data_IF_671756532524
#
_entry.id   IF_671756532524
#
_cell.length_a   1.000
_cell.length_b   1.000
_cell.length_c   1.000
_cell.angle_alpha   90.00
_cell.angle_beta   90.00
_cell.angle_gamma   90.00
#
_symmetry.space_group_name_H-M   'P 1'
#
loop_
_entity.id
_entity.type
_entity.pdbx_description
1 polymer ?
#
# COMPACT_ATOMS: atom_id res chain seq x y z
N UNK A 1 -63.14 -21.34 -12.17
CA UNK A 1 -63.55 -20.26 -10.59
C UNK A 1 -62.27 -19.92 -10.13
N UNK A 2 -61.22 -20.56 -10.48
CA UNK A 2 -59.81 -19.77 -9.36
C UNK A 2 -59.40 -18.41 -10.23
N UNK A 3 -59.65 -18.42 -11.35
CA UNK A 3 -59.30 -16.37 -11.09
C UNK A 3 -60.21 -15.66 -10.65
N UNK A 4 -62.02 -15.87 -10.40
CA UNK A 4 -62.29 -15.14 -9.04
C UNK A 4 -61.71 -15.16 -7.99
N UNK A 5 -61.18 -16.37 -7.35
CA UNK A 5 -60.74 -16.17 -6.35
C UNK A 5 -59.18 -15.40 -5.76
N UNK A 6 -58.60 -15.53 -7.02
CA UNK A 6 -56.88 -15.03 -6.72
C UNK A 6 -57.32 -12.91 -7.08
N UNK A 7 -58.43 -12.80 -7.69
CA UNK A 7 -58.79 -11.31 -7.48
C UNK A 7 -58.99 -10.73 -6.26
N UNK A 8 -59.89 -11.81 -5.54
CA UNK A 8 -59.89 -11.49 -4.05
C UNK A 8 -59.04 -10.96 -3.28
N UNK A 9 -58.18 -11.91 -2.99
CA UNK A 9 -57.26 -11.76 -2.41
C UNK A 9 -56.57 -10.61 -2.54
N UNK A 10 -56.15 -10.23 -3.51
CA UNK A 10 -55.60 -8.78 -4.05
C UNK A 10 -56.15 -7.83 -4.05
N UNK A 11 -57.87 -7.68 -3.71
CA UNK A 11 -58.46 -6.47 -3.52
C UNK A 11 -59.06 -6.49 -2.17
N UNK A 12 -58.55 -7.25 -1.41
CA UNK A 12 -59.01 -7.07 0.06
C UNK A 12 -57.62 -6.58 1.25
N UNK A 13 -58.06 -5.13 1.63
CA UNK A 13 -57.23 -4.34 2.18
C UNK A 13 -57.13 -5.03 3.43
N UNK A 14 -57.84 -5.44 4.79
CA UNK A 14 -57.62 -6.33 5.36
C UNK A 14 -56.70 -7.25 5.48
N UNK A 15 -56.10 -8.27 4.08
CA UNK A 15 -55.69 -8.56 3.73
C UNK A 15 -54.02 -8.77 3.71
N UNK A 16 -54.27 -7.40 2.83
CA UNK A 16 -53.37 -7.11 2.44
C UNK A 16 -52.35 -6.50 3.05
N UNK A 17 -53.14 -5.72 4.15
CA UNK A 17 -52.27 -5.00 5.64
C UNK A 17 -51.44 -6.21 6.64
N UNK A 18 -52.52 -7.44 6.90
CA UNK A 18 -52.07 -8.05 7.66
C UNK A 18 -51.03 -9.16 6.87
N UNK A 19 -51.08 -9.31 5.61
CA UNK A 19 -49.58 -9.58 4.71
C UNK A 19 -48.58 -8.70 4.94
N UNK A 20 -48.76 -7.61 4.65
CA UNK A 20 -47.73 -6.14 5.22
C UNK A 20 -47.29 -6.69 6.42
N UNK A 21 -47.88 -6.73 7.47
CA UNK A 21 -47.21 -6.41 9.08
C UNK A 21 -46.80 -8.22 9.15
N UNK A 22 -46.94 -8.94 8.88
CA UNK A 22 -46.63 -10.75 8.87
C UNK A 22 -45.42 -10.38 7.72
N UNK A 23 -45.29 -10.20 7.21
CA UNK A 23 -44.09 -10.59 6.10
C UNK A 23 -43.22 -9.52 6.53
N UNK A 24 -43.97 -8.50 6.91
CA UNK A 24 -42.63 -7.21 7.59
C UNK A 24 -41.92 -7.89 8.79
N UNK A 25 -42.38 -8.49 9.96
CA UNK A 25 -42.26 -9.17 11.11
C UNK A 25 -41.42 -10.04 10.52
N UNK A 26 -41.80 -11.16 9.73
CA UNK A 26 -40.87 -12.44 9.75
C UNK A 26 -39.35 -11.92 8.80
N UNK A 27 -39.38 -10.72 7.71
CA UNK A 27 -38.29 -10.75 6.96
C UNK A 27 -37.37 -9.75 7.66
N UNK A 28 -37.93 -8.84 9.34
CA UNK A 28 -36.96 -8.57 9.57
C UNK A 28 -36.28 -9.46 10.96
N UNK A 29 -37.17 -10.63 11.27
CA UNK A 29 -36.45 -11.91 12.17
C UNK A 29 -35.60 -12.61 10.94
N UNK A 30 -36.10 -12.81 9.84
CA UNK A 30 -34.95 -13.66 9.01
C UNK A 30 -33.84 -12.46 8.77
N UNK A 31 -33.62 -11.49 8.62
CA UNK A 31 -32.94 -10.46 8.27
C UNK A 31 -31.59 -10.21 9.43
N UNK A 32 -32.42 -9.94 10.96
CA UNK A 32 -31.66 -10.11 12.14
C UNK A 32 -30.91 -11.13 12.36
N UNK A 33 -31.46 -12.85 12.10
CA UNK A 33 -30.79 -13.71 11.99
C UNK A 33 -29.46 -14.21 10.87
N UNK A 34 -29.75 -13.31 9.77
CA UNK A 34 -29.07 -13.83 9.05
C UNK A 34 -28.12 -13.08 8.79
N UNK A 35 -28.02 -11.74 9.21
CA UNK A 35 -27.10 -10.62 9.30
C UNK A 35 -26.27 -11.28 10.45
N UNK A 36 -26.51 -12.03 11.85
CA UNK A 36 -25.68 -11.95 13.12
C UNK A 36 -25.04 -13.50 12.79
N UNK A 37 -25.33 -14.05 11.92
CA UNK A 37 -24.96 -15.67 10.87
C UNK A 37 -23.58 -14.88 10.16
N UNK A 38 -24.00 -14.31 9.10
CA UNK A 38 -23.03 -13.34 8.36
C UNK A 38 -21.89 -12.95 9.15
N UNK A 39 -22.11 -11.98 10.49
CA UNK A 39 -20.98 -11.58 11.24
C UNK A 39 -20.29 -12.46 11.82
N UNK A 40 -20.90 -13.50 11.95
CA UNK A 40 -20.26 -14.15 12.91
C UNK A 40 -19.61 -16.15 12.36
N UNK A 41 -20.24 -16.17 11.82
CA UNK A 41 -20.18 -17.88 11.76
C UNK A 41 -20.29 -18.36 9.80
N UNK A 42 -20.39 -17.38 9.16
CA UNK A 42 -20.06 -17.58 7.97
C UNK A 42 -18.55 -17.74 7.14
N UNK A 43 -18.35 -18.32 6.31
CA UNK A 43 -16.67 -18.80 5.45
C UNK A 43 -16.54 -18.85 4.52
N UNK A 44 -18.21 -18.40 3.68
CA UNK A 44 -18.48 -18.41 2.27
C UNK A 44 -19.17 -17.21 1.52
N UNK A 45 -18.42 -16.52 0.83
CA UNK A 45 -19.24 -14.90 0.56
C UNK A 45 -20.32 -15.48 -0.88
N UNK A 46 -19.91 -16.91 -1.23
CA UNK A 46 -21.05 -17.40 -2.53
C UNK A 46 -22.41 -17.79 -1.47
N UNK A 47 -21.84 -18.21 0.29
CA UNK A 47 -23.12 -18.59 0.44
C UNK A 47 -24.14 -17.28 1.42
N UNK A 48 -22.98 -16.56 1.42
CA UNK A 48 -23.69 -14.94 1.73
C UNK A 48 -24.61 -14.13 0.88
N UNK A 49 -24.24 -14.57 -0.03
CA UNK A 49 -24.99 -13.74 -1.26
C UNK A 49 -26.69 -14.58 -1.30
N UNK A 50 -26.40 -15.77 -1.33
CA UNK A 50 -27.88 -16.23 -1.36
C UNK A 50 -27.99 -16.35 0.08
N UNK A 51 -27.72 -16.13 0.99
CA UNK A 51 -28.36 -15.74 2.27
C UNK A 51 -28.89 -13.85 2.19
N UNK A 52 -28.30 -13.36 1.57
CA UNK A 52 -28.63 -12.06 1.52
C UNK A 52 -29.63 -11.70 0.17
N UNK A 53 -30.17 -12.70 -0.97
CA UNK A 53 -31.27 -12.42 -1.78
C UNK A 53 -32.07 -12.69 -1.03
N UNK A 54 -32.62 -13.28 0.42
CA UNK A 54 -33.81 -13.63 1.18
C UNK A 54 -33.82 -12.11 1.76
N UNK A 55 -32.89 -11.47 1.90
CA UNK A 55 -33.40 -9.87 2.09
C UNK A 55 -33.52 -9.06 1.30
N UNK A 56 -33.87 -9.12 -0.26
CA UNK A 56 -33.62 -8.98 -1.06
C UNK A 56 -35.20 -8.96 -1.49
N UNK A 57 -35.50 -10.61 -1.53
CA UNK A 57 -37.02 -11.24 -1.34
C UNK A 57 -37.46 -10.71 -0.42
N UNK A 58 -37.41 -10.26 0.77
CA UNK A 58 -38.05 -9.88 2.07
C UNK A 58 -38.73 -8.59 1.42
N UNK A 59 -37.63 -7.72 1.50
CA UNK A 59 -37.97 -6.32 1.06
C UNK A 59 -38.98 -6.40 0.18
N UNK A 60 -39.15 -7.36 -1.10
CA UNK A 60 -40.05 -7.25 -2.51
C UNK A 60 -41.59 -7.80 -1.60
N UNK A 61 -41.41 -8.79 -0.93
CA UNK A 61 -42.46 -8.84 -0.18
C UNK A 61 -43.50 -8.22 0.57
N UNK A 62 -42.86 -6.97 1.13
CA UNK A 62 -43.50 -6.19 1.69
C UNK A 62 -43.85 -4.88 0.90
N UNK A 63 -43.06 -4.59 -0.02
CA UNK A 63 -43.14 -3.04 -0.85
C UNK A 63 -43.89 -3.48 -1.70
N UNK A 64 -44.57 -4.88 -2.33
CA UNK A 64 -45.36 -4.96 -2.62
C UNK A 64 -46.72 -5.26 -2.60
N UNK A 65 -47.33 -5.52 -1.73
CA UNK A 65 -48.21 -5.53 -0.77
C UNK A 65 -48.72 -3.82 -0.66
N UNK A 66 -47.89 -3.12 -0.18
CA UNK A 66 -47.95 -2.17 0.35
C UNK A 66 -48.32 -1.23 -0.74
N UNK A 67 -47.60 -1.44 -2.22
CA UNK A 67 -47.84 -0.62 -3.22
C UNK A 67 -49.43 -1.24 -3.74
N UNK A 68 -49.33 -1.82 -3.47
CA UNK A 68 -51.20 -2.85 -3.99
C UNK A 68 -52.26 -2.13 -3.43
N UNK A 69 -52.08 -1.97 -1.83
CA UNK A 69 -52.69 -0.96 -0.81
C UNK A 69 -52.55 0.93 -1.54
N UNK A 70 -51.57 1.00 -1.69
CA UNK A 70 -51.10 2.58 -2.33
C UNK A 70 -52.65 2.09 -3.39
N UNK A 71 -52.13 2.05 -4.60
CA UNK A 71 -52.94 1.65 -5.93
C UNK A 71 -54.76 1.80 -5.50
N UNK A 72 -54.50 1.00 -4.42
CA UNK A 72 -55.99 0.93 -3.81
C UNK A 72 -56.38 2.05 -3.47
N UNK A 73 -55.62 2.90 -2.39
CA UNK A 73 -56.31 3.72 -1.71
C UNK A 73 -56.52 4.91 -2.78
N UNK A 74 -55.23 5.25 -3.34
CA UNK A 74 -55.20 6.58 -4.20
C UNK A 74 -55.44 6.59 -5.60
N UNK A 75 -55.42 5.61 -6.23
CA UNK A 75 -55.97 5.20 -7.78
C UNK A 75 -56.66 4.29 -7.86
N UNK A 76 -57.84 4.09 -6.96
CA UNK A 76 -58.98 3.35 -7.07
C UNK A 76 -58.48 1.83 -8.05
N UNK A 77 -57.52 0.90 -7.39
CA UNK A 77 -57.45 -0.09 -8.17
C UNK A 77 -57.29 -0.04 -9.42
N UNK A 78 -56.80 1.15 -10.11
CA UNK A 78 -56.63 1.57 -11.34
C UNK A 78 -55.45 0.11 -12.08
N UNK A 79 -53.90 0.02 -11.61
CA UNK A 79 -53.53 -0.91 -11.97
C UNK A 79 -53.68 -2.39 -11.69
N UNK A 80 -54.27 -2.51 -10.03
CA UNK A 80 -55.17 -4.41 -10.44
C UNK A 80 -56.19 -4.50 -11.08
N UNK A 81 -56.93 -3.30 -11.64
CA UNK A 81 -58.16 -3.75 -12.44
C UNK A 81 -57.40 -4.05 -14.17
N UNK A 82 -56.37 -3.00 -14.33
CA UNK A 82 -55.71 -3.45 -15.89
C UNK A 82 -55.38 -4.55 -15.30
N UNK A 83 -54.40 -5.45 -14.84
CA UNK A 83 -53.95 -6.84 -14.84
C UNK A 83 -55.27 -7.70 -15.06
N UNK A 84 -56.05 -7.63 -14.52
CA UNK A 84 -57.48 -8.75 -14.73
C UNK A 84 -58.42 -7.82 -15.86
N UNK A 85 -58.17 -7.28 -16.75
CA UNK A 85 -59.10 -6.99 -17.72
C UNK A 85 -60.41 -6.48 -17.52
N UNK A 86 -60.54 -5.59 -15.85
CA UNK A 86 -61.77 -5.18 -15.85
C UNK A 86 -62.50 -4.24 -16.53
N UNK A 87 -63.55 -3.86 -17.30
CA UNK A 87 -63.55 -2.84 -18.08
C UNK A 87 -64.11 -1.55 -16.98
N UNK A 88 -63.18 -0.53 -17.00
CA UNK A 88 -63.44 0.75 -16.46
C UNK A 88 -64.38 1.77 -17.40
N UNK A 89 -66.04 1.56 -16.50
CA UNK A 89 -67.19 1.82 -17.33
C UNK A 89 -66.96 3.67 -18.08
N UNK A 90 -67.51 3.35 -19.23
CA UNK A 90 -67.69 4.85 -20.21
C UNK A 90 -66.96 5.89 -20.00
N UNK A 91 -65.73 5.68 -20.30
CA UNK A 91 -65.02 7.09 -21.08
C UNK A 91 -64.12 6.67 -22.24
N UNK A 92 -63.97 7.93 -23.08
CA UNK A 92 -63.66 8.13 -24.29
C UNK A 92 -62.09 7.10 -24.36
N UNK A 93 -62.00 6.58 -25.95
CA UNK A 93 -60.56 5.51 -26.07
C UNK A 93 -59.21 6.12 -25.55
N UNK A 94 -59.57 7.43 -25.86
CA UNK A 94 -57.96 7.79 -25.90
C UNK A 94 -57.44 8.14 -24.05
N UNK A 95 -59.32 8.98 -23.58
CA UNK A 95 -58.78 8.86 -22.04
C UNK A 95 -58.67 7.54 -21.21
N UNK A 96 -59.36 6.55 -21.83
CA UNK A 96 -58.91 5.22 -21.20
C UNK A 96 -57.57 4.79 -21.33
N UNK A 97 -57.05 5.17 -22.47
CA UNK A 97 -55.52 4.56 -22.68
C UNK A 97 -54.50 5.79 -21.89
N UNK A 98 -54.99 6.42 -21.88
CA UNK A 98 -53.87 7.87 -20.91
C UNK A 98 -54.29 7.82 -19.25
N UNK A 99 -55.54 7.15 -19.02
CA UNK A 99 -55.60 6.35 -16.94
C UNK A 99 -54.74 5.06 -17.13
N UNK A 100 -54.81 4.26 -18.00
CA UNK A 100 -54.41 2.79 -18.26
C UNK A 100 -52.69 3.15 -18.17
N UNK A 101 -52.16 4.06 -18.92
CA UNK A 101 -50.71 4.27 -19.32
C UNK A 101 -50.53 4.97 -17.32
N UNK A 102 -51.14 5.92 -17.13
CA UNK A 102 -50.60 6.64 -15.70
C UNK A 102 -50.79 6.10 -14.73
N UNK A 103 -51.78 5.16 -14.51
CA UNK A 103 -52.52 4.58 -13.28
C UNK A 103 -50.85 2.86 -13.48
N UNK A 104 -50.44 2.57 -14.25
CA UNK A 104 -48.63 1.96 -14.24
C UNK A 104 -47.64 2.61 -13.94
N UNK A 105 -47.33 3.61 -14.54
CA UNK A 105 -46.64 4.98 -14.11
C UNK A 105 -46.75 5.16 -12.49
N UNK A 106 -47.50 5.26 -12.01
CA UNK A 106 -48.14 5.37 -10.63
C UNK A 106 -48.07 4.42 -9.88
N UNK A 107 -48.24 2.87 -9.97
CA UNK A 107 -47.80 1.34 -10.00
C UNK A 107 -46.55 1.38 -9.67
N UNK A 108 -45.68 1.54 -10.77
CA UNK A 108 -43.83 1.21 -10.45
C UNK A 108 -43.48 1.85 -9.67
N UNK A 109 -43.86 3.50 -9.77
CA UNK A 109 -42.99 5.07 -9.23
C UNK A 109 -43.56 4.36 -7.45
N UNK A 110 -44.94 4.01 -6.86
CA UNK A 110 -45.02 3.49 -5.59
C UNK A 110 -44.17 2.05 -5.19
N UNK A 111 -44.23 1.33 -6.61
CA UNK A 111 -43.27 0.05 -5.77
C UNK A 111 -41.71 1.00 -5.78
N UNK A 112 -40.71 1.77 -6.41
CA UNK A 112 -39.68 1.78 -6.60
C UNK A 112 -39.85 2.43 -4.96
N UNK A 113 -40.33 3.49 -4.40
CA UNK A 113 -40.29 4.16 -3.24
C UNK A 113 -40.89 3.47 -1.70
N UNK A 114 -41.82 2.66 -2.31
CA UNK A 114 -41.90 1.16 -0.78
C UNK A 114 -40.99 0.51 -0.95
N UNK A 115 -39.80 0.30 -2.06
CA UNK A 115 -38.91 -1.30 -2.15
C UNK A 115 -37.92 -0.11 -1.84
N UNK A 116 -37.26 1.06 -1.63
CA UNK A 116 -36.71 2.02 -1.60
C UNK A 116 -36.47 2.15 0.05
N UNK A 117 -38.09 2.35 0.49
CA UNK A 117 -38.47 3.18 2.08
C UNK A 117 -38.03 1.66 3.01
N UNK A 118 -38.46 0.90 2.20
CA UNK A 118 -38.67 -0.88 3.05
C UNK A 118 -37.05 -1.38 3.25
N UNK A 119 -36.08 -1.17 2.10
CA UNK A 119 -34.87 -1.29 2.36
C UNK A 119 -34.08 -0.56 2.98
N UNK A 120 -34.03 1.19 3.26
CA UNK A 120 -33.59 1.45 3.79
C UNK A 120 -34.09 1.00 5.68
N UNK A 121 -35.18 1.11 5.76
CA UNK A 121 -35.78 0.99 7.23
C UNK A 121 -35.06 -0.78 7.75
N UNK A 122 -35.38 -1.97 6.34
CA UNK A 122 -34.70 -2.96 7.42
C UNK A 122 -33.01 -3.00 7.49
N UNK A 123 -32.51 -1.83 6.46
CA UNK A 123 -30.86 -2.07 6.73
C UNK A 123 -30.28 -1.59 7.87
N UNK A 124 -31.49 0.02 8.11
CA UNK A 124 -31.16 1.12 9.45
C UNK A 124 -31.09 -0.41 10.94
N UNK A 125 -32.18 -0.77 10.70
CA UNK A 125 -32.92 -1.86 11.78
C UNK A 125 -31.71 -2.91 11.95
N UNK A 126 -30.98 -3.53 10.95
CA UNK A 126 -30.05 -4.13 10.76
C UNK A 126 -28.57 -4.09 11.30
N UNK A 127 -28.23 -2.36 11.79
CA UNK A 127 -27.48 -1.75 12.04
C UNK A 127 -26.56 -1.35 10.64
N UNK A 128 -26.92 -0.95 9.67
CA UNK A 128 -26.51 -0.78 8.21
C UNK A 128 -25.76 -1.72 7.76
N UNK A 129 -26.06 -3.24 7.80
CA UNK A 129 -25.42 -4.35 7.39
C UNK A 129 -24.96 -4.34 6.14
N UNK A 130 -25.91 -3.81 5.00
CA UNK A 130 -25.01 -3.60 3.91
C UNK A 130 -24.07 -2.66 3.55
N UNK A 131 -23.65 -1.81 4.43
CA UNK A 131 -22.77 -0.70 3.83
C UNK A 131 -21.53 -1.26 5.22
N UNK A 132 -21.42 -1.72 6.24
CA UNK A 132 -20.73 -3.17 7.19
C UNK A 132 -19.88 -4.03 6.44
N UNK A 133 -20.94 -5.03 5.53
CA UNK A 133 -20.59 -6.10 4.86
C UNK A 133 -19.69 -5.54 3.59
N UNK A 134 -20.29 -4.36 3.35
CA UNK A 134 -19.08 -4.02 1.51
C UNK A 134 -17.87 -4.07 2.16
N UNK A 135 -17.69 -3.40 3.93
CA UNK A 135 -16.28 -2.49 3.77
C UNK A 135 -15.81 -3.89 4.58
N UNK A 136 -16.58 -4.31 5.49
CA UNK A 136 -15.49 -5.64 5.97
C UNK A 136 -16.73 -7.03 6.11
N UNK A 137 -17.48 -6.90 6.25
CA UNK A 137 -18.33 -8.75 6.26
C UNK A 137 -17.84 -9.30 5.50
N UNK A 138 -17.52 -9.48 3.80
CA UNK A 138 -17.23 -10.25 2.87
C UNK A 138 -15.77 -10.58 3.36
N UNK A 139 -15.18 -9.77 3.62
CA UNK A 139 -13.34 -10.06 4.17
C UNK A 139 -13.57 -10.66 5.38
N UNK A 140 -14.45 -10.10 6.15
CA UNK A 140 -14.38 -11.03 7.64
C UNK A 140 -14.77 -12.78 7.31
N UNK A 141 -16.10 -12.95 6.57
CA UNK A 141 -16.47 -13.89 5.99
C UNK A 141 -14.87 -15.09 5.32
N UNK A 142 -14.65 -14.40 4.17
CA UNK A 142 -13.25 -14.75 3.82
C UNK A 142 -12.30 -15.62 4.50
N UNK A 143 -12.11 -14.57 5.67
CA UNK A 143 -10.88 -14.91 7.00
C UNK A 143 -11.53 -16.68 7.38
N UNK A 144 -12.17 -16.54 7.29
CA UNK A 144 -12.93 -18.25 7.63
C UNK A 144 -12.86 -19.46 6.56
N UNK A 145 -12.77 -18.37 5.75
CA UNK A 145 -12.52 -19.49 4.02
C UNK A 145 -11.14 -20.77 4.33
N UNK A 146 -11.39 -21.91 4.16
CA UNK A 146 -10.40 -23.11 4.35
C UNK A 146 -9.30 -22.10 3.10
N UNK A 147 -9.39 -21.30 1.79
CA UNK A 147 -8.52 -21.00 1.07
C UNK A 147 -7.36 -20.21 1.95
N UNK A 148 -6.12 -20.41 1.96
CA UNK A 148 -5.29 -19.17 2.13
C UNK A 148 -5.02 -18.11 1.78
N UNK A 149 -5.21 -18.60 0.60
CA UNK A 149 -4.86 -17.22 -0.74
C UNK A 149 -6.28 -16.14 -0.50
N UNK A 150 -7.72 -16.56 -0.43
CA UNK A 150 -8.40 -15.76 0.41
C UNK A 150 -8.45 -15.01 1.47
N UNK A 151 -8.19 -15.79 2.38
CA UNK A 151 -8.06 -15.18 3.78
C UNK A 151 -6.53 -14.16 3.74
N UNK A 152 -5.37 -14.60 2.52
CA UNK A 152 -4.52 -13.17 2.26
C UNK A 152 -4.67 -12.19 2.04
N UNK A 153 -5.70 -12.65 0.86
CA UNK A 153 -6.41 -11.13 -0.12
C UNK A 153 -7.33 -10.52 1.06
N UNK A 154 -8.32 -11.39 1.96
CA UNK A 154 -8.85 -10.12 2.78
C UNK A 154 -8.04 -10.00 4.07
N UNK A 155 -6.91 -9.90 4.11
CA UNK A 155 -6.14 -9.44 5.02
C UNK A 155 -5.79 -8.30 4.94
N UNK A 156 -5.30 -7.81 3.46
CA UNK A 156 -5.01 -6.79 2.72
C UNK A 156 -6.49 -5.99 2.12
N UNK A 157 -7.06 -5.95 1.86
CA UNK A 157 -8.64 -5.69 1.99
C UNK A 157 -8.71 -5.02 3.36
N UNK A 158 -8.96 -6.00 4.21
CA UNK A 158 -8.97 -5.04 5.79
C UNK A 158 -8.14 -4.59 6.21
N UNK A 159 -7.03 -4.10 5.65
CA UNK A 159 -5.93 -3.40 6.28
C UNK A 159 -6.62 -2.09 5.77
N UNK A 160 -6.61 -2.10 4.06
CA UNK A 160 -6.80 -0.94 3.45
C UNK A 160 -8.06 -0.06 3.73
N UNK A 161 -9.20 -1.14 4.57
CA UNK A 161 -10.54 -0.16 4.34
C UNK A 161 -10.07 1.15 5.88
N UNK A 162 -9.27 1.59 6.01
CA UNK A 162 -9.33 2.34 7.13
C UNK A 162 -8.95 2.02 8.48
N UNK A 163 -8.03 2.93 9.42
CA UNK A 163 -7.91 3.04 10.08
C UNK A 163 -8.48 2.39 11.69
N UNK A 164 -7.36 1.96 12.34
CA UNK A 164 -7.48 1.51 14.17
C UNK A 164 -8.74 1.28 14.86
N UNK A 165 -9.67 0.23 14.47
CA UNK A 165 -10.85 -0.69 14.81
C UNK A 165 -10.10 -1.14 15.78
N UNK A 166 -10.13 -1.53 17.19
CA UNK A 166 -9.48 -1.81 18.15
C UNK A 166 -10.09 -3.63 17.92
N UNK A 167 -11.30 -4.07 17.80
CA UNK A 167 -11.14 -5.23 17.34
C UNK A 167 -11.17 -5.92 15.90
N UNK A 168 -10.55 -5.10 15.08
CA UNK A 168 -10.03 -5.39 13.98
C UNK A 168 -8.10 -5.81 14.26
N UNK A 169 -8.00 -4.70 15.23
CA UNK A 169 -6.27 -5.31 15.75
C UNK A 169 -6.38 -6.64 16.06
N UNK A 170 -7.25 -6.68 16.89
CA UNK A 170 -7.60 -8.40 17.55
C UNK A 170 -7.33 -8.99 16.84
N UNK A 171 -7.97 -9.27 15.29
CA UNK A 171 -8.04 -9.94 14.76
C UNK A 171 -6.89 -10.50 14.10
N UNK A 172 -5.95 -9.24 13.52
CA UNK A 172 -4.59 -9.20 13.05
C UNK A 172 -3.32 -9.71 14.00
N UNK A 173 -3.91 -9.89 15.19
CA UNK A 173 -3.28 -10.10 16.95
C UNK A 173 -3.08 -11.72 16.78
N UNK A 174 -4.45 -11.94 16.73
CA UNK A 174 -4.55 -13.54 16.56
C UNK A 174 -4.53 -14.25 15.26
N UNK A 175 -4.42 -13.26 14.60
CA UNK A 175 -3.76 -14.36 13.17
C UNK A 175 -2.31 -14.16 12.93
N UNK A 176 -1.99 -12.94 13.60
CA UNK A 176 -0.33 -13.41 13.48
C UNK A 176 0.59 -14.23 14.50
N UNK A 177 -0.25 -14.44 15.84
CA UNK A 177 -0.48 -15.60 16.33
C UNK A 177 -0.45 -17.26 15.64
N UNK A 178 -1.66 -17.30 15.05
CA UNK A 178 -2.32 -18.54 15.00
C UNK A 178 -2.18 -19.67 13.46
N UNK A 179 -2.09 -17.75 12.77
CA UNK A 179 -2.14 -17.69 11.24
C UNK A 179 -0.78 -19.10 10.85
N UNK A 180 -1.52 -19.31 9.31
CA UNK A 180 -0.75 -19.77 8.54
C UNK A 180 0.87 -18.47 8.01
N UNK A 181 1.87 -19.26 7.89
CA UNK A 181 2.73 -18.54 7.41
C UNK A 181 3.30 -17.51 6.40
N UNK A 182 2.11 -17.75 5.89
CA UNK A 182 1.70 -16.34 4.61
C UNK A 182 0.89 -15.25 5.39
N UNK A 183 0.16 -16.10 6.37
CA UNK A 183 -1.20 -15.01 6.80
C UNK A 183 0.11 -14.06 7.84
N UNK A 184 0.70 -14.56 8.55
CA UNK A 184 1.54 -14.07 9.47
C UNK A 184 2.50 -12.97 8.88
N UNK A 185 2.79 -13.41 8.12
CA UNK A 185 4.53 -12.29 7.11
C UNK A 185 3.12 -11.14 5.87
N UNK A 186 2.50 -11.50 5.78
CA UNK A 186 1.35 -11.04 5.42
C UNK A 186 1.05 -9.71 6.63
N UNK A 187 0.43 -9.85 7.56
CA UNK A 187 0.50 -8.86 8.67
C UNK A 187 1.36 -7.92 9.02
N UNK A 188 2.74 -8.72 9.23
CA UNK A 188 4.01 -8.43 9.50
C UNK A 188 4.46 -7.05 8.48
N UNK A 189 4.38 -7.28 7.13
CA UNK A 189 4.39 -6.56 6.54
C UNK A 189 3.02 -5.67 6.77
N UNK A 190 2.07 -5.92 6.48
CA UNK A 190 1.29 -4.54 6.73
C UNK A 190 1.39 -3.98 7.92
N UNK A 191 1.85 -3.40 8.91
CA UNK A 191 2.26 -3.59 9.98
C UNK A 191 3.54 -2.78 9.70
N UNK A 192 4.43 -3.06 8.93
CA UNK A 192 6.03 -2.27 8.91
C UNK A 192 5.53 -0.87 7.83
N UNK A 193 4.58 -1.54 6.69
CA UNK A 193 3.75 -0.63 5.80
C UNK A 193 3.16 0.67 6.14
N UNK A 194 2.97 1.38 7.53
CA UNK A 194 2.29 2.30 8.03
C UNK A 194 0.74 1.58 8.12
N UNK A 195 0.37 0.46 7.61
CA UNK A 195 -1.04 0.13 7.88
C UNK A 195 -1.72 -0.08 9.70
N UNK A 196 -1.09 -0.94 10.75
CA UNK A 196 -1.13 -1.15 11.46
C UNK A 196 0.15 -0.88 12.94
N UNK A 197 -0.45 -0.37 13.19
CA UNK A 197 0.17 0.34 14.32
C UNK A 197 -0.42 0.14 16.04
N UNK A 198 -0.25 -1.10 16.52
CA UNK A 198 -1.65 -1.33 17.95
C UNK A 198 -0.38 -2.31 18.96
N UNK A 199 -0.56 -2.18 19.95
CA UNK A 199 0.39 -2.73 21.11
C UNK A 199 0.42 -4.23 21.09
N UNK A 200 -0.91 -4.81 20.93
CA UNK A 200 -1.07 -6.02 20.40
C UNK A 200 -0.29 -6.51 19.41
N UNK A 201 -0.49 -6.22 18.34
CA UNK A 201 0.81 -6.27 16.55
C UNK A 201 1.73 -6.15 17.16
N UNK A 202 2.28 -5.32 17.29
CA UNK A 202 3.86 -4.90 18.03
C UNK A 202 4.43 -5.83 18.98
N UNK A 203 3.80 -6.54 19.92
CA UNK A 203 4.06 -7.47 20.76
C UNK A 203 4.18 -9.14 19.74
N UNK A 204 2.85 -9.27 19.05
CA UNK A 204 3.23 -10.46 18.25
C UNK A 204 4.60 -9.89 17.42
N UNK A 205 5.13 -9.18 16.47
CA UNK A 205 6.07 -8.89 16.28
C UNK A 205 7.28 -9.25 16.39
N UNK A 206 7.15 -8.68 17.98
CA UNK A 206 8.57 -8.73 18.76
C UNK A 206 8.59 -10.19 19.21
N UNK A 207 7.46 -10.56 19.69
CA UNK A 207 7.70 -12.68 19.17
C UNK A 207 8.13 -12.91 17.88
N UNK A 208 7.68 -12.78 16.82
CA UNK A 208 8.29 -13.08 15.69
C UNK A 208 10.24 -12.89 15.34
N UNK A 209 10.39 -11.86 16.03
CA UNK A 209 12.00 -12.03 15.81
C UNK A 209 12.71 -13.23 16.68
N UNK A 210 12.03 -14.02 17.35
CA UNK A 210 12.51 -14.89 18.34
C UNK A 210 12.21 -16.28 17.40
N UNK A 211 11.56 -16.05 16.46
CA UNK A 211 11.02 -17.52 15.93
C UNK A 211 11.95 -18.08 15.11
N UNK A 212 12.19 -19.26 15.06
CA UNK A 212 12.84 -20.33 14.57
C UNK A 212 13.02 -20.35 12.62
N UNK A 213 11.67 -19.82 12.53
CA UNK A 213 11.72 -19.52 10.51
C UNK A 213 12.15 -17.70 10.76
N UNK A 214 13.42 -17.86 9.27
CA UNK A 214 14.00 -16.93 9.03
C UNK A 214 13.56 -16.27 8.42
N UNK A 215 12.12 -16.28 7.80
CA UNK A 215 11.33 -15.58 7.22
C UNK A 215 10.99 -14.95 7.65
N UNK A 216 9.84 -15.60 8.80
CA UNK A 216 8.61 -14.68 10.00
C UNK A 216 10.00 -14.31 10.69
N UNK A 217 11.34 -14.69 10.78
CA UNK A 217 12.29 -13.42 12.15
C UNK A 217 12.70 -12.22 11.29
N UNK A 218 12.78 -12.49 10.15
CA UNK A 218 13.89 -11.34 9.50
C UNK A 218 12.72 -10.25 9.25
N UNK A 219 11.19 -10.78 8.15
CA UNK A 219 10.43 -9.68 8.12
C UNK A 219 10.21 -8.82 9.41
N UNK A 220 10.06 -9.49 10.74
CA UNK A 220 9.60 -9.32 12.23
C UNK A 220 10.43 -7.92 12.39
N UNK A 221 11.63 -8.22 12.23
CA UNK A 221 12.71 -7.25 12.41
C UNK A 221 12.64 -5.99 11.46
N UNK A 222 12.44 -6.60 10.09
CA UNK A 222 12.23 -5.37 9.38
C UNK A 222 10.88 -4.56 9.37
N UNK A 223 9.80 -5.44 9.99
CA UNK A 223 8.77 -4.41 10.54
C UNK A 223 8.83 -3.19 11.39
N UNK A 224 9.11 -4.09 12.54
CA UNK A 224 9.41 -3.38 13.75
C UNK A 224 10.59 -2.02 13.64
N UNK A 225 11.75 -2.10 12.86
CA UNK A 225 12.33 -1.37 12.05
C UNK A 225 11.56 -0.32 11.65
N UNK A 226 10.70 0.18 10.90
CA UNK A 226 10.08 0.76 10.11
C UNK A 226 8.93 1.02 11.24
N UNK A 227 8.21 0.68 12.36
CA UNK A 227 6.82 1.01 13.38
C UNK A 227 7.62 2.19 14.20
N UNK A 228 9.21 1.92 14.45
CA UNK A 228 9.49 2.34 15.36
C UNK A 228 10.29 3.71 15.45
N UNK A 229 9.77 4.93 16.04
CA UNK A 229 10.65 6.15 16.01
C UNK A 229 11.89 6.47 16.50
N UNK A 230 11.92 5.56 17.70
CA UNK A 230 13.18 5.92 18.13
C UNK A 230 13.64 4.07 18.48
N UNK A 231 14.75 3.69 17.39
CA UNK A 231 15.55 2.39 18.27
C UNK A 231 15.92 2.05 19.89
N UNK A 232 15.26 1.72 20.01
CA UNK A 232 15.32 0.92 21.37
C UNK A 232 17.09 -0.12 21.27
N UNK A 233 17.99 0.07 22.18
CA UNK A 233 19.23 -0.37 22.34
C UNK A 233 19.29 -1.99 21.86
N UNK A 234 18.24 -2.46 22.54
CA UNK A 234 17.94 -3.99 22.48
C UNK A 234 18.19 -4.40 20.77
N UNK A 235 16.96 -3.81 20.08
CA UNK A 235 16.59 -3.83 18.65
C UNK A 235 17.98 -3.88 18.22
N UNK A 236 18.43 -2.33 18.32
CA UNK A 236 20.33 -2.71 17.42
C UNK A 236 20.98 -3.59 17.71
N UNK A 237 21.37 -3.82 18.88
CA UNK A 237 22.25 -5.19 19.65
C UNK A 237 21.98 -6.03 18.71
N UNK A 238 20.48 -6.38 18.90
CA UNK A 238 19.86 -8.04 18.15
C UNK A 238 19.90 -7.74 16.77
N UNK A 239 19.97 -6.71 16.10
CA UNK A 239 20.25 -6.98 14.61
C UNK A 239 21.80 -6.96 14.69
N UNK A 240 22.82 -6.29 14.92
CA UNK A 240 24.00 -6.45 15.23
C UNK A 240 24.38 -7.84 14.89
N UNK A 241 24.24 -8.22 15.96
CA UNK A 241 24.56 -9.68 16.97
C UNK A 241 23.89 -10.83 15.78
N UNK A 242 22.95 -10.64 14.95
CA UNK A 242 22.57 -11.40 13.79
C UNK A 242 23.34 -11.37 12.55
N UNK A 243 23.16 -9.96 11.84
CA UNK A 243 24.68 -9.39 11.22
C UNK A 243 25.59 -10.08 11.50
N UNK A 244 26.05 -10.08 12.58
CA UNK A 244 27.76 -10.78 12.53
C UNK A 244 27.72 -12.46 12.50
N UNK A 245 26.36 -12.81 12.90
CA UNK A 245 26.08 -14.58 12.52
C UNK A 245 26.93 -14.71 10.73
N UNK A 246 25.69 -13.85 9.81
CA UNK A 246 26.13 -13.62 8.63
C UNK A 246 27.85 -13.38 8.50
N UNK A 247 28.31 -12.12 8.91
CA UNK A 247 29.63 -12.05 8.36
C UNK A 247 31.19 -13.23 8.99
N UNK A 248 30.28 -13.84 10.13
CA UNK A 248 31.54 -14.77 10.51
C UNK A 248 31.48 -16.23 9.63
N UNK A 249 29.70 -16.37 9.22
CA UNK A 249 30.08 -17.37 8.63
C UNK A 249 30.21 -17.14 7.06
N UNK A 250 30.75 -15.93 6.53
CA UNK A 250 31.26 -15.71 5.50
C UNK A 250 30.07 -15.83 4.16
N UNK A 251 28.61 -15.22 5.06
CA UNK A 251 27.49 -16.06 3.64
C UNK A 251 26.62 -14.22 3.73
N UNK A 252 25.94 -14.41 2.74
CA UNK A 252 24.84 -12.97 2.84
C UNK A 252 24.04 -12.82 3.36
N UNK A 253 23.77 -11.51 4.20
CA UNK A 253 22.21 -11.83 4.97
C UNK A 253 21.33 -11.07 4.17
N UNK A 254 20.13 -11.70 4.63
CA UNK A 254 18.88 -11.59 4.03
C UNK A 254 18.69 -10.08 3.79
N UNK A 255 18.26 -9.54 2.98
CA UNK A 255 18.25 -8.21 2.27
C UNK A 255 17.35 -7.47 3.44
N UNK A 256 16.03 -7.88 3.78
CA UNK A 256 15.37 -7.61 4.93
C UNK A 256 16.04 -7.16 6.08
N UNK A 257 17.11 -7.57 6.45
CA UNK A 257 18.03 -7.62 7.70
C UNK A 257 18.82 -6.49 7.33
N UNK A 258 19.60 -6.21 6.13
CA UNK A 258 20.31 -5.15 5.87
C UNK A 258 19.56 -3.74 6.21
N UNK A 259 18.34 -3.94 5.06
CA UNK A 259 17.10 -2.98 5.46
C UNK A 259 16.91 -2.65 6.45
N UNK A 260 16.52 -3.60 7.64
CA UNK A 260 15.98 -3.42 8.64
C UNK A 260 17.48 -1.90 9.61
N UNK A 261 18.77 -2.78 9.66
CA UNK A 261 19.51 -1.89 10.02
C UNK A 261 19.49 -0.98 9.11
N UNK A 262 19.55 -0.31 7.99
CA UNK A 262 20.18 0.63 6.71
C UNK A 262 19.09 1.84 7.53
N UNK A 263 17.40 1.07 8.01
CA UNK A 263 16.56 2.10 8.52
C UNK A 263 16.64 2.65 9.67
N UNK A 264 17.37 1.91 10.76
CA UNK A 264 17.26 2.79 11.90
C UNK A 264 18.57 3.92 11.62
N UNK A 265 19.44 3.85 11.02
CA UNK A 265 20.72 4.91 10.43
C UNK A 265 21.16 5.30 11.59
N UNK A 266 22.18 4.18 12.89
CA UNK A 266 22.86 4.41 13.40
C UNK A 266 23.88 4.29 13.25
N UNK A 267 25.13 4.97 14.13
CA UNK A 267 26.56 5.14 13.63
C UNK A 267 27.21 3.51 14.15
N UNK A 268 26.54 2.59 14.91
CA UNK A 268 26.99 1.26 15.75
C UNK A 268 27.02 0.38 14.60
N UNK A 269 26.29 0.69 13.38
CA UNK A 269 26.44 -0.37 12.51
C UNK A 269 27.46 -0.08 11.03
N UNK A 270 28.11 1.16 11.49
CA UNK A 270 28.97 1.74 10.28
C UNK A 270 30.12 0.57 10.62
N UNK A 271 30.78 0.02 11.24
CA UNK A 271 32.06 -0.47 11.22
C UNK A 271 31.52 -2.32 10.60
N UNK A 272 30.56 -2.66 10.99
CA UNK A 272 29.86 -3.96 10.76
C UNK A 272 29.53 -3.94 8.97
N UNK A 273 29.51 -2.33 8.80
CA UNK A 273 28.74 -2.97 7.14
C UNK A 273 30.06 -2.36 5.95
N UNK A 274 31.22 -2.03 6.71
CA UNK A 274 32.28 -1.52 6.53
C UNK A 274 33.42 -3.31 5.72
N UNK A 275 32.93 -4.26 7.27
CA UNK A 275 33.51 -5.32 7.04
C UNK A 275 32.73 -6.57 6.12
N UNK A 276 31.08 -6.04 6.20
CA UNK A 276 30.32 -6.46 5.40
C UNK A 276 31.08 -6.34 4.04
N UNK A 277 31.35 -5.87 3.35
CA UNK A 277 31.63 -5.70 2.28
C UNK A 277 33.05 -6.63 1.75
N UNK A 278 33.52 -7.39 2.32
CA UNK A 278 33.99 -8.19 2.45
C UNK A 278 33.74 -9.71 2.01
N UNK A 279 32.49 -9.77 1.72
CA UNK A 279 31.33 -10.73 1.40
C UNK A 279 31.52 -10.98 -0.07
N UNK A 280 32.67 -10.12 -0.80
CA UNK A 280 31.98 -10.28 -2.36
C UNK A 280 30.89 -10.19 -3.29
N UNK A 281 29.86 -9.99 -2.58
CA UNK A 281 28.54 -9.74 -3.52
C UNK A 281 27.97 -8.44 -3.71
N UNK A 282 27.73 -8.15 -5.05
CA UNK A 282 27.68 -6.98 -5.79
C UNK A 282 26.58 -6.47 -5.33
N UNK A 283 25.18 -6.67 -4.95
CA UNK A 283 23.94 -6.79 -4.59
C UNK A 283 23.90 -6.30 -3.19
N UNK A 284 24.80 -7.12 -2.31
CA UNK A 284 24.94 -6.62 -0.76
C UNK A 284 25.54 -4.95 -0.34
N UNK A 285 26.79 -5.17 -1.85
CA UNK A 285 27.88 -3.78 -1.42
C UNK A 285 27.24 -2.78 -2.17
N UNK A 286 25.96 -2.52 -3.46
CA UNK A 286 25.27 -1.43 -3.51
C UNK A 286 24.51 -1.11 -2.23
N UNK A 287 23.49 -2.02 -1.45
CA UNK A 287 23.14 -1.68 -0.46
C UNK A 287 23.80 -1.12 0.91
N UNK A 288 24.90 -1.79 0.94
CA UNK A 288 25.88 -0.87 2.37
C UNK A 288 26.00 0.32 1.68
N UNK A 289 26.64 0.82 0.36
CA UNK A 289 26.83 1.54 -0.23
C UNK A 289 25.60 3.13 0.23
N UNK A 290 24.95 2.21 -0.04
CA UNK A 290 23.20 3.08 0.76
C UNK A 290 23.18 3.46 1.99
N UNK A 291 23.08 2.26 2.62
CA UNK A 291 23.31 2.20 4.43
C UNK A 291 24.28 2.93 5.17
N UNK A 292 25.58 3.31 4.46
CA UNK A 292 26.16 4.33 5.09
C UNK A 292 26.37 5.48 4.79
N UNK A 293 25.57 5.72 3.76
CA UNK A 293 24.75 7.23 3.32
C UNK A 293 24.05 8.31 4.32
N UNK A 294 23.36 6.99 4.99
CA UNK A 294 22.14 7.44 5.71
C UNK A 294 22.37 7.06 7.63
N UNK A 295 23.43 6.75 7.52
CA UNK A 295 23.82 6.81 9.34
C UNK A 295 23.69 8.51 9.70
N UNK A 296 23.08 8.72 10.79
CA UNK A 296 22.92 9.92 11.56
C UNK A 296 24.30 10.44 12.00
N UNK A 297 24.83 11.53 12.19
CA UNK A 297 25.58 12.01 13.00
C UNK A 297 26.98 10.95 13.31
N UNK A 298 27.82 10.73 11.64
CA UNK A 298 28.79 10.14 12.36
C UNK A 298 30.20 11.41 12.92
N UNK A 299 30.71 10.37 13.24
CA UNK A 299 32.01 11.17 13.63
C UNK A 299 33.33 11.25 12.55
N UNK A 300 34.05 12.36 12.48
CA UNK A 300 34.77 12.77 11.23
C UNK A 300 36.04 11.39 11.10
N UNK A 301 36.28 10.88 12.22
CA UNK A 301 36.99 9.26 12.28
C UNK A 301 36.30 8.33 11.46
N UNK A 302 34.54 8.02 11.58
CA UNK A 302 34.02 7.57 11.07
C UNK A 302 33.53 7.57 9.55
N UNK A 303 33.34 9.12 9.61
CA UNK A 303 32.97 9.20 8.31
C UNK A 303 34.59 9.26 7.01
N UNK A 304 35.72 9.12 7.73
CA UNK A 304 37.18 9.26 7.07
C UNK A 304 37.13 7.51 6.61
N UNK A 305 36.87 6.61 7.28
CA UNK A 305 36.84 4.93 7.08
C UNK A 305 35.85 4.89 6.11
N UNK A 306 34.55 5.62 6.25
CA UNK A 306 33.02 5.41 4.95
C UNK A 306 33.68 5.58 3.87
N UNK A 307 34.22 6.95 3.69
CA UNK A 307 35.16 7.41 2.25
C UNK A 307 35.92 6.80 1.98
N UNK A 308 37.03 6.07 2.65
CA UNK A 308 38.13 5.19 2.19
C UNK A 308 37.20 3.88 1.84
N UNK A 309 36.07 3.20 2.13
CA UNK A 309 35.54 2.19 1.87
C UNK A 309 34.87 2.46 0.40
N UNK A 310 34.33 3.82 0.12
CA UNK A 310 33.51 4.11 -0.50
C UNK A 310 34.50 4.78 -1.96
N UNK A 311 35.41 5.33 -1.40
CA UNK A 311 37.31 5.22 -2.59
C UNK A 311 37.57 3.80 -2.99
N UNK A 312 37.68 2.71 -2.44
CA UNK A 312 38.13 1.77 -2.69
C UNK A 312 36.92 1.11 -4.15
N UNK A 313 35.70 1.08 -3.35
CA UNK A 313 34.58 0.64 -4.57
C UNK A 313 34.70 1.42 -6.07
N UNK A 314 34.67 2.63 -5.92
CA UNK A 314 35.06 3.28 -7.20
C UNK A 314 35.86 3.06 -7.84
N UNK A 315 37.54 2.70 -7.49
CA UNK A 315 38.52 1.81 -7.97
C UNK A 315 38.20 0.82 -8.63
N UNK A 316 37.63 -0.31 -7.74
CA UNK A 316 37.42 -1.49 -7.98
C UNK A 316 36.26 -2.00 -8.24
N UNK A 317 35.18 -1.45 -8.13
CA UNK A 317 33.48 -2.18 -8.15
C UNK A 317 33.39 -2.07 -9.68
N UNK A 318 32.24 -3.20 -9.63
CA UNK A 318 31.65 -3.07 -10.88
C UNK A 318 30.73 -1.62 -11.66
N UNK A 319 30.16 -1.42 -12.66
CA UNK A 319 29.85 -0.25 -12.87
C UNK A 319 28.43 0.03 -12.18
N UNK A 320 27.91 -0.73 -11.47
CA UNK A 320 26.52 -0.81 -11.01
C UNK A 320 27.01 -0.32 -9.60
N UNK A 321 28.21 -1.06 -9.35
CA UNK A 321 28.35 -0.44 -7.84
C UNK A 321 29.17 0.62 -7.57
N UNK A 322 30.13 1.07 -8.86
CA UNK A 322 30.36 2.36 -9.11
C UNK A 322 29.68 3.75 -8.93
N UNK A 323 28.35 3.64 -9.63
CA UNK A 323 27.40 4.15 -9.70
C UNK A 323 26.36 4.52 -8.37
N UNK A 324 26.29 3.34 -7.74
CA UNK A 324 25.65 3.44 -6.33
C UNK A 324 26.94 4.68 -5.22
N UNK A 325 28.40 4.04 -5.77
CA UNK A 325 29.11 4.68 -4.55
C UNK A 325 29.11 5.90 -4.93
N UNK A 326 29.43 6.26 -6.14
CA UNK A 326 29.24 7.66 -6.59
C UNK A 326 27.94 8.83 -6.50
N UNK A 327 26.86 8.10 -5.88
CA UNK A 327 25.64 8.69 -5.43
C UNK A 327 26.06 8.53 -3.90
N UNK A 328 26.82 7.64 -3.16
CA UNK A 328 26.91 7.89 -1.76
C UNK A 328 28.01 9.05 -1.44
N UNK A 329 28.83 9.35 -2.22
CA UNK A 329 29.92 10.62 -2.14
C UNK A 329 29.15 11.76 -2.52
N UNK A 330 28.01 11.87 -3.00
CA UNK A 330 27.57 13.33 -3.57
C UNK A 330 27.28 13.90 -2.11
N UNK A 331 26.47 12.61 -1.32
CA UNK A 331 26.60 13.23 0.08
C UNK A 331 27.32 13.69 1.03
N UNK A 332 28.55 12.97 0.99
CA UNK A 332 29.53 13.52 1.83
C UNK A 332 30.69 14.25 1.12
N UNK A 333 30.05 15.40 0.37
CA UNK A 333 31.21 15.87 -0.89
C UNK A 333 31.85 16.84 -0.35
N UNK A 334 31.50 17.34 1.50
CA UNK A 334 32.04 18.75 1.69
C UNK A 334 33.12 18.07 3.06
N UNK A 335 33.31 16.55 2.88
CA UNK A 335 34.16 15.85 3.59
C UNK A 335 35.20 15.58 2.76
N UNK A 336 35.25 15.23 1.74
CA UNK A 336 36.51 14.36 1.13
C UNK A 336 37.85 15.23 0.42
N UNK A 337 38.36 13.87 0.79
CA UNK A 337 40.00 14.62 0.67
C UNK A 337 40.65 14.57 -0.97
N UNK A 338 41.60 15.56 -0.85
CA UNK A 338 42.07 15.60 -2.31
C UNK A 338 42.39 14.39 -2.79
N UNK A 339 42.45 13.01 -2.31
CA UNK A 339 43.08 11.82 -3.33
C UNK A 339 41.63 11.02 -3.51
N UNK A 340 40.44 11.56 -3.09
CA UNK A 340 38.70 11.43 -3.13
C UNK A 340 39.01 12.50 -4.56
N UNK A 341 39.00 13.25 -4.43
CA UNK A 341 38.61 14.11 -5.52
C UNK A 341 39.69 14.17 -6.73
N UNK A 342 40.69 13.70 -6.61
CA UNK A 342 41.57 13.13 -7.93
C UNK A 342 41.34 11.84 -8.22
N UNK A 343 40.58 10.61 -7.35
CA UNK A 343 39.49 9.62 -7.93
C UNK A 343 39.11 9.74 -9.11
N UNK A 344 37.51 10.80 -8.61
CA UNK A 344 36.60 11.28 -9.13
C UNK A 344 37.13 12.00 -10.38
N UNK A 345 38.23 13.07 -10.79
CA UNK A 345 38.62 13.20 -11.92
C UNK A 345 39.22 12.51 -12.77
N UNK A 346 39.87 11.15 -11.90
CA UNK A 346 40.18 10.05 -13.23
C UNK A 346 39.21 9.03 -13.53
N UNK A 347 37.66 8.87 -12.72
CA UNK A 347 36.99 8.11 -13.10
C UNK A 347 35.89 9.39 -13.91
N UNK A 348 35.81 10.71 -13.68
CA UNK A 348 35.06 11.33 -14.88
C UNK A 348 35.75 11.29 -16.12
N UNK A 349 36.91 11.02 -16.53
CA UNK A 349 37.80 11.36 -17.70
C UNK A 349 37.92 9.79 -18.18
N UNK A 350 37.81 8.71 -16.99
CA UNK A 350 37.46 7.42 -17.89
C UNK A 350 36.69 6.97 -18.93
N UNK A 351 36.43 5.74 -20.35
CA UNK A 351 35.84 5.61 -20.66
C UNK A 351 34.64 4.87 -19.42
N UNK A 352 34.83 4.12 -18.66
CA UNK A 352 33.80 3.62 -17.94
C UNK A 352 32.90 4.52 -17.47
N UNK A 353 33.14 5.93 -17.27
CA UNK A 353 31.89 7.15 -17.11
C UNK A 353 31.03 7.14 -17.71
N UNK A 354 30.96 6.37 -19.29
CA UNK A 354 29.61 6.25 -20.43
C UNK A 354 28.87 5.37 -19.68
N UNK A 355 28.62 4.86 -18.62
CA UNK A 355 28.19 3.93 -18.41
C UNK A 355 26.38 4.12 -18.02
N UNK A 356 25.47 3.60 -18.59
CA UNK A 356 24.04 4.02 -18.13
C UNK A 356 24.01 3.24 -16.47
N UNK A 357 23.88 4.90 -15.56
CA UNK A 357 23.38 4.00 -14.06
C UNK A 357 21.89 3.90 -14.07
N UNK A 358 21.13 2.95 -13.95
CA UNK A 358 20.17 2.07 -13.93
C UNK A 358 19.33 2.38 -12.51
N UNK A 359 17.86 2.25 -12.61
CA UNK A 359 17.24 2.21 -11.26
C UNK A 359 17.66 1.40 -10.28
N UNK A 360 18.06 1.50 -9.13
CA UNK A 360 17.87 0.40 -8.24
C UNK A 360 17.03 -0.02 -7.15
N UNK A 361 15.97 -0.78 -7.43
CA UNK A 361 14.78 -1.11 -7.00
C UNK A 361 14.78 -2.55 -6.65
N UNK A 362 14.36 -2.31 -4.89
CA UNK A 362 14.87 -3.45 -4.27
C UNK A 362 12.93 -3.86 -3.89
N UNK A 363 12.68 -4.78 -3.87
CA UNK A 363 11.26 -5.83 -3.52
C UNK A 363 11.59 -5.60 -2.09
N UNK A 364 11.19 -5.10 -0.87
CA UNK A 364 10.81 -5.54 0.57
C UNK A 364 9.71 -6.47 1.14
N UNK A 365 8.70 -6.89 0.41
CA UNK A 365 8.01 -7.88 0.21
C UNK A 365 8.62 -9.18 0.34
N UNK A 366 7.76 -10.18 0.81
CA UNK A 366 9.13 -11.48 1.57
C UNK A 366 8.04 -12.35 0.24
N UNK A 367 7.33 -11.96 -0.62
CA UNK A 367 6.64 -12.78 -1.70
C UNK A 367 6.71 -12.03 -2.76
N UNK A 368 6.13 -10.74 -3.18
CA UNK A 368 5.34 -10.08 -4.56
C UNK A 368 6.43 -9.26 -4.61
N UNK A 369 7.72 -9.64 -5.80
CA UNK A 369 8.75 -8.48 -6.60
C UNK A 369 7.92 -6.73 -6.71
N UNK A 370 6.93 -6.76 -6.92
CA UNK A 370 6.56 -5.56 -7.88
C UNK A 370 5.69 -4.92 -6.39
N UNK A 371 6.02 -5.10 -5.22
CA UNK A 371 5.13 -4.33 -4.03
C UNK A 371 6.31 -3.87 -2.81
N UNK A 372 6.06 -2.78 -1.96
CA UNK A 372 6.66 -2.19 -1.12
C UNK A 372 8.43 -2.68 -1.99
N UNK A 373 8.58 -1.36 -3.22
CA UNK A 373 10.11 -1.42 -3.78
C UNK A 373 10.19 -0.10 -3.40
N UNK A 374 11.61 -0.24 -2.85
CA UNK A 374 12.86 0.84 -2.60
C UNK A 374 13.77 1.12 -3.82
N UNK A 375 13.47 2.57 -4.17
CA UNK A 375 14.25 2.73 -5.17
C UNK A 375 15.23 3.20 -4.53
N UNK A 376 16.56 2.85 -4.62
CA UNK A 376 17.37 3.33 -3.47
C UNK A 376 18.69 4.41 -4.50
N UNK A 377 18.41 4.06 -5.85
CA UNK A 377 19.36 5.58 -6.26
C UNK A 377 18.26 6.85 -6.60
N UNK A 378 16.95 6.66 -6.24
CA UNK A 378 15.63 7.35 -6.25
C UNK A 378 15.71 8.05 -4.87
N UNK A 379 17.40 9.01 -4.42
CA UNK A 379 16.90 9.98 -3.50
C UNK A 379 16.31 10.76 -2.78
N UNK A 380 15.33 10.94 -2.47
CA UNK A 380 14.72 12.17 -1.87
C UNK A 380 15.55 12.37 -0.51
N UNK A 381 15.98 13.84 -0.39
CA UNK A 381 16.26 14.47 0.62
C UNK A 381 15.85 15.58 0.67
N UNK A 382 16.08 16.86 2.00
CA UNK A 382 15.31 17.76 1.82
C UNK A 382 14.57 18.25 1.07
N UNK A 383 13.44 17.45 0.22
CA UNK A 383 12.81 18.02 -0.73
C UNK A 383 13.40 18.27 -2.14
N UNK A 384 14.90 17.74 -2.16
CA UNK A 384 15.24 17.11 -3.75
C UNK A 384 15.09 16.12 -3.80
N UNK A 385 14.65 15.90 -5.14
CA UNK A 385 14.20 14.69 -5.66
C UNK A 385 15.52 14.74 -6.59
N UNK A 386 16.35 13.75 -6.80
CA UNK A 386 17.29 13.34 -7.75
C UNK A 386 17.20 12.22 -8.39
N UNK A 387 17.04 12.58 -9.90
CA UNK A 387 16.61 11.57 -11.26
C UNK A 387 18.12 11.11 -11.27
N UNK A 388 18.26 9.69 -10.55
CA UNK A 388 19.56 8.95 -10.91
C UNK A 388 19.87 8.15 -11.91
N UNK A 389 19.13 8.41 -13.32
CA UNK A 389 19.43 7.72 -14.47
C UNK A 389 19.36 8.09 -15.54
N UNK A 390 20.25 7.78 -16.52
CA UNK A 390 20.13 8.12 -18.09
C UNK A 390 21.91 8.10 -18.24
N UNK A 391 22.00 8.28 -19.63
CA UNK A 391 23.38 8.23 -19.99
C UNK A 391 24.65 9.30 -19.19
N UNK A 392 24.01 10.52 -18.97
CA UNK A 392 25.02 11.73 -18.83
C UNK A 392 25.09 12.39 -16.99
N UNK A 393 24.21 11.59 -16.53
CA UNK A 393 23.66 11.65 -15.22
C UNK A 393 25.11 11.43 -14.23
N UNK A 394 25.52 10.10 -14.91
CA UNK A 394 26.49 9.60 -13.92
C UNK A 394 27.83 10.57 -13.55
N UNK A 395 28.50 10.88 -15.30
CA UNK A 395 29.43 11.78 -15.38
C UNK A 395 28.77 13.22 -14.74
N UNK A 396 27.70 13.70 -14.60
CA UNK A 396 27.24 15.03 -14.12
C UNK A 396 27.48 15.47 -12.53
N UNK A 397 27.28 13.93 -11.76
CA UNK A 397 27.19 14.06 -10.39
C UNK A 397 28.91 14.37 -9.98
N UNK A 398 29.78 13.13 -10.66
CA UNK A 398 31.17 13.39 -10.09
C UNK A 398 31.45 15.05 -10.70
N UNK A 399 30.80 15.37 -11.80
CA UNK A 399 31.54 16.99 -12.01
C UNK A 399 30.52 17.90 -10.91
N UNK A 400 29.39 17.21 -10.54
CA UNK A 400 29.02 18.81 -9.31
C UNK A 400 29.36 18.28 -8.10
N UNK A 401 30.15 16.90 -7.84
CA UNK A 401 30.85 16.76 -6.44
C UNK A 401 32.25 17.50 -6.23
N UNK A 402 32.67 17.41 -7.32
CA UNK A 402 34.22 18.09 -7.45
C UNK A 402 33.59 20.20 -8.12
N UNK A 403 32.77 20.27 -8.16
CA UNK A 403 32.35 21.61 -8.09
C UNK A 403 32.28 22.08 -6.71
N UNK A 404 31.52 21.57 -6.54
CA UNK A 404 31.05 21.83 -4.79
C UNK A 404 32.81 22.14 -3.64
N UNK A 405 33.29 21.04 -4.27
CA UNK A 405 34.20 21.25 -3.81
C UNK A 405 35.96 21.80 -4.31
N UNK A 406 35.77 22.57 -5.00
CA UNK A 406 36.64 23.34 -6.18
C UNK A 406 37.34 24.00 -5.23
N UNK A 407 38.47 24.36 -5.88
CA UNK A 407 39.26 24.91 -5.23
C UNK A 407 40.29 25.80 -6.57
N UNK A 408 40.94 26.57 -6.39
CA UNK A 408 41.77 26.79 -7.35
C UNK A 408 42.84 26.48 -8.25
N UNK A 409 42.97 25.12 -7.36
CA UNK A 409 44.10 24.14 -8.34
C UNK A 409 43.17 23.33 -9.50
N UNK A 410 41.99 23.35 -9.17
CA UNK A 410 41.07 22.72 -9.99
C UNK A 410 40.26 23.79 -11.12
N UNK A 411 40.57 24.64 -11.31
CA UNK A 411 40.19 25.43 -12.13
C UNK A 411 41.11 25.49 -13.71
N UNK A 412 42.08 24.88 -13.86
CA UNK A 412 42.67 24.94 -15.32
C UNK A 412 41.75 23.22 -15.44
N UNK A 413 41.69 22.33 -14.72
CA UNK A 413 40.77 20.98 -15.06
C UNK A 413 39.55 21.12 -15.38
N UNK A 414 38.94 22.31 -15.12
CA UNK A 414 37.42 22.52 -15.44
C UNK A 414 37.30 23.19 -16.52
N UNK A 415 38.36 24.10 -16.87
CA UNK A 415 38.52 24.88 -18.34
C UNK A 415 38.54 24.10 -19.12
N UNK A 416 39.57 22.46 -19.21
CA UNK A 416 40.11 21.58 -20.13
C UNK A 416 38.89 21.03 -20.39
N UNK A 417 37.73 20.76 -19.24
CA UNK A 417 36.80 19.65 -19.68
C UNK A 417 35.71 20.36 -20.78
N UNK A 418 35.13 22.00 -19.80
CA UNK A 418 34.60 22.54 -20.84
C UNK A 418 34.63 22.80 -22.34
N UNK A 419 36.25 22.53 -22.56
CA UNK A 419 36.79 22.67 -23.72
C UNK A 419 36.83 21.16 -24.59
N UNK A 420 36.78 20.17 -23.95
CA UNK A 420 36.97 18.83 -24.44
C UNK A 420 35.19 18.18 -25.08
N UNK A 421 36.11 18.50 -26.84
CA UNK A 421 34.71 17.92 -27.44
C UNK A 421 34.30 16.69 -27.21
N UNK A 422 35.01 15.60 -26.73
CA UNK A 422 34.92 14.25 -26.66
C UNK A 422 33.57 14.22 -25.21
N UNK A 423 33.49 15.11 -24.54
CA UNK A 423 32.17 15.13 -23.56
C UNK A 423 30.92 15.79 -24.09
N UNK A 424 29.88 15.59 -23.46
CA UNK A 424 28.25 15.68 -23.91
C UNK A 424 28.36 17.49 -24.07
N UNK A 425 27.74 18.03 -24.52
CA UNK A 425 27.28 19.49 -24.56
C UNK A 425 26.97 19.84 -23.41
N UNK A 426 26.08 19.10 -22.61
CA UNK A 426 25.50 19.76 -21.41
C UNK A 426 26.46 19.77 -20.19
N UNK A 427 27.28 18.34 -20.19
CA UNK A 427 28.11 18.46 -19.11
C UNK A 427 29.27 19.56 -19.49
N UNK A 428 29.80 20.00 -20.72
CA UNK A 428 30.72 21.03 -21.13
C UNK A 428 30.21 22.18 -20.58
N UNK A 429 28.72 22.16 -20.54
CA UNK A 429 27.89 23.47 -20.10
C UNK A 429 28.15 23.85 -18.46
N UNK A 430 28.11 22.33 -17.85
CA UNK A 430 28.09 22.51 -16.12
C UNK A 430 29.72 23.04 -16.00
N UNK A 431 30.97 22.20 -16.76
CA UNK A 431 32.11 22.67 -16.58
C UNK A 431 32.46 23.92 -16.37
N UNK A 432 31.84 24.56 -17.61
CA UNK A 432 32.14 26.31 -17.52
C UNK A 432 31.69 26.84 -16.67
N UNK A 433 30.73 26.37 -16.41
CA UNK A 433 29.73 27.13 -15.12
C UNK A 433 30.58 26.90 -13.59
N UNK A 434 31.31 26.07 -13.84
CA UNK A 434 32.36 25.50 -12.37
C UNK A 434 33.61 26.44 -12.80
N UNK A 435 34.29 26.64 -13.53
CA UNK A 435 35.39 27.32 -13.71
C UNK A 435 34.94 28.76 -13.71
N UNK A 436 33.64 29.32 -14.09
CA UNK A 436 33.10 30.87 -14.19
C UNK A 436 32.67 30.79 -12.70
N UNK A 437 32.36 30.47 -11.41
CA UNK A 437 31.78 30.39 -10.72
C UNK A 437 32.44 31.15 -9.50
N UNK A 438 32.55 32.69 -9.16
CA UNK A 438 33.16 33.24 -7.53
C UNK A 438 32.95 32.42 -6.16
N UNK A 439 34.12 32.49 -5.67
CA UNK A 439 34.17 31.37 -4.47
C UNK A 439 33.09 32.05 -3.61
N UNK A 440 32.80 33.15 -3.33
CA UNK A 440 32.50 33.84 -2.74
C UNK A 440 30.54 33.69 -2.45
N UNK A 441 30.38 33.02 -3.86
CA UNK A 441 28.60 33.39 -3.87
C UNK A 441 28.03 31.57 -3.50
N UNK A 442 28.12 31.75 -2.04
CA UNK A 442 26.87 30.57 -1.78
C UNK A 442 25.47 30.99 -2.00
N UNK A 443 25.49 31.18 -3.55
CA UNK A 443 23.86 31.10 -4.10
C UNK A 443 23.85 29.58 -4.05
N UNK A 444 23.36 28.79 -3.03
CA UNK A 444 22.62 27.56 -3.09
C UNK A 444 21.68 27.63 -4.68
N UNK A 445 22.81 28.05 -5.74
CA UNK A 445 21.77 27.53 -6.92
C UNK A 445 21.18 26.53 -7.10
N UNK A 446 19.70 26.81 -8.01
CA UNK A 446 18.67 25.68 -8.19
C UNK A 446 19.55 24.86 -9.00
N UNK A 447 20.25 23.76 -8.24
CA UNK A 447 21.06 22.82 -8.98
C UNK A 447 21.10 21.27 -8.36
#
# INVERSE_FOLDING_TARGET
MEKKQKVHFLQNAPVLLTWSIIGSAGAYTYNSIIFKYIREASTSTSRDFFLRMGFYIGVFLVSIPLTLLFDRFFNNNRYVNKLYGKDIDNKDILTKAQMIKSGQAQFYIALLLFTTISWWSFDTLGGNFNSWYRKYGQHLTSLRSSSEKARVKSLHSLASSGNSKPWLMKIFADRLKKGTKNEKLTIIWLAGSNSLKHPDIIKEIQNGIKSNDASIKNNSILALTRIMEVPGIETVRFIEEELKKYLTAGKKPPVQLVFAAAFLRTTEFINLFIDMFKINDETLSVILSYALVWVSGPTPIQISRIIRQLKHNISKGSERLKCMTTIALTFMAQSLDDESLAILRREFEAKSSDFRCNPEVFSLHFNEKKRDTINITKLTIRGFTYPAHGKVHYRERILRILALNRDDSMLPWFERMANNENINEYLRGLAKQAAKRNKNENQIADW
#
